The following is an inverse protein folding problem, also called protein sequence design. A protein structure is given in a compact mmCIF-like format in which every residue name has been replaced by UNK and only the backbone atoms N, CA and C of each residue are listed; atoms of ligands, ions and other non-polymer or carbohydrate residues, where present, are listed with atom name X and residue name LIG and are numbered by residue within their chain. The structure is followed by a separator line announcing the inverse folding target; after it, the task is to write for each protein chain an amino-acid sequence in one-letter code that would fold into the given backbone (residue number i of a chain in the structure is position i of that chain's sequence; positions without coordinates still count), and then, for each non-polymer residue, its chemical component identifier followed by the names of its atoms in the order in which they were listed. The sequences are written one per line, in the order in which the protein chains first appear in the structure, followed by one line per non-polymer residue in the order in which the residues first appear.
data_IF_841962617265
#
_entry.id   IF_841962617265
#
_cell.length_a   1.000
_cell.length_b   1.000
_cell.length_c   1.000
_cell.angle_alpha   90.00
_cell.angle_beta   90.00
_cell.angle_gamma   90.00
#
_symmetry.space_group_name_H-M   'P 1'
#
loop_
_entity.id
_entity.type
_entity.pdbx_description
1 polymer ?
#
# COMPACT_ATOMS: atom_id res chain seq x y z
N UNK A 1 12.43 13.80 -13.63
CA UNK A 1 13.77 12.79 -13.57
C UNK A 1 15.03 13.60 -12.91
N UNK A 2 15.12 13.34 -11.89
CA UNK A 2 16.21 13.99 -11.23
C UNK A 2 17.86 13.57 -11.52
N UNK A 3 18.41 14.66 -11.83
CA UNK A 3 20.15 14.23 -12.07
C UNK A 3 20.70 13.84 -11.25
N UNK A 4 20.22 13.57 -9.96
CA UNK A 4 21.16 12.97 -8.41
C UNK A 4 20.66 11.81 -8.53
N UNK A 5 19.37 11.19 -9.50
CA UNK A 5 19.23 9.90 -8.94
C UNK A 5 20.71 8.93 -9.05
N UNK A 6 20.53 7.83 -8.54
CA UNK A 6 21.89 7.19 -8.60
C UNK A 6 23.09 7.53 -8.20
N UNK A 7 23.47 8.82 -7.34
CA UNK A 7 24.42 9.65 -6.81
C UNK A 7 24.52 9.29 -5.11
N UNK A 8 23.71 8.14 -4.62
CA UNK A 8 23.72 8.02 -3.30
C UNK A 8 23.41 9.49 -2.80
N UNK A 9 24.11 9.62 -1.54
CA UNK A 9 24.15 10.89 -0.97
C UNK A 9 23.38 12.30 -1.30
N UNK A 10 23.65 12.51 -2.35
CA UNK A 10 23.35 13.81 -3.17
C UNK A 10 21.68 13.46 -3.84
N UNK A 11 20.89 12.20 -3.96
CA UNK A 11 19.60 12.10 -4.51
C UNK A 11 19.42 12.15 -2.65
N UNK A 12 19.30 11.76 -1.45
CA UNK A 12 18.90 11.49 -0.24
C UNK A 12 19.30 12.81 0.00
N UNK A 13 19.75 13.81 0.21
CA UNK A 13 19.70 15.21 0.62
C UNK A 13 18.70 16.05 -0.53
N UNK A 14 18.91 15.92 -2.02
CA UNK A 14 17.52 16.29 -1.89
C UNK A 14 16.16 15.83 -2.03
N UNK A 15 16.01 14.36 -1.79
CA UNK A 15 14.82 14.01 -1.69
C UNK A 15 14.35 14.52 -0.21
N UNK A 16 15.29 14.66 0.87
CA UNK A 16 14.94 15.21 2.35
C UNK A 16 14.70 16.06 2.38
N UNK A 17 15.31 17.26 1.35
CA UNK A 17 14.91 18.92 1.67
C UNK A 17 13.05 18.53 0.84
N UNK A 18 12.69 17.94 0.38
CA UNK A 18 11.34 17.55 -0.58
C UNK A 18 10.59 17.81 0.12
N UNK A 19 11.42 16.51 1.17
CA UNK A 19 10.23 15.50 2.08
C UNK A 19 10.38 16.25 3.34
N UNK A 20 11.32 17.56 3.84
CA UNK A 20 10.91 18.34 5.11
C UNK A 20 10.08 19.29 4.81
N UNK A 21 9.89 19.88 3.49
CA UNK A 21 8.70 20.75 2.76
C UNK A 21 7.58 20.23 2.98
N UNK A 22 7.24 19.07 2.53
CA UNK A 22 6.07 18.39 2.61
C UNK A 22 5.77 18.23 3.81
N UNK A 23 6.35 17.93 4.73
CA UNK A 23 5.75 17.57 6.19
C UNK A 23 5.91 18.27 7.53
N UNK A 24 6.77 19.69 6.73
CA UNK A 24 5.90 20.99 7.17
C UNK A 24 4.97 22.30 7.30
N UNK A 25 4.85 22.12 5.96
CA UNK A 25 4.31 23.07 5.09
C UNK A 25 2.45 22.93 4.65
N UNK A 26 2.27 21.93 5.09
CA UNK A 26 0.77 21.42 5.16
C UNK A 26 0.44 20.64 6.23
N UNK A 27 0.68 20.60 6.93
CA UNK A 27 0.09 20.70 8.87
C UNK A 27 0.05 18.85 8.45
N UNK A 28 -1.33 18.61 9.25
CA UNK A 28 -0.68 16.86 10.08
C UNK A 28 -0.94 15.95 8.99
N UNK A 29 0.10 14.80 8.86
CA UNK A 29 -0.43 13.82 8.07
C UNK A 29 -0.21 12.84 8.41
N UNK A 30 -1.39 11.95 8.42
CA UNK A 30 -2.03 10.64 8.15
C UNK A 30 -1.09 9.41 7.80
N UNK A 31 -1.05 9.31 6.25
CA UNK A 31 -0.10 8.32 6.09
C UNK A 31 0.94 8.94 5.50
N UNK A 32 2.31 8.35 4.90
CA UNK A 32 3.70 8.76 4.12
C UNK A 32 3.94 7.47 3.66
N UNK A 33 3.21 7.17 2.54
CA UNK A 33 3.74 5.89 1.73
C UNK A 33 4.79 6.54 0.69
N UNK A 34 5.24 4.97 1.00
CA UNK A 34 6.78 5.04 0.44
C UNK A 34 6.89 3.82 -0.93
N UNK A 35 6.74 4.23 -2.02
CA UNK A 35 7.11 3.63 -3.49
C UNK A 35 8.44 2.31 -2.80
N UNK A 36 9.76 2.93 -3.16
CA UNK A 36 10.89 1.81 -2.42
C UNK A 36 11.36 1.68 -3.70
N UNK A 37 10.41 1.59 -4.66
CA UNK A 37 10.92 1.20 -6.32
C UNK A 37 12.62 1.91 -6.62
N UNK A 38 13.59 0.87 -6.87
CA UNK A 38 15.06 1.47 -7.33
C UNK A 38 15.53 1.04 -8.16
N UNK A 39 14.61 1.06 -9.63
CA UNK A 39 15.04 0.13 -10.46
C UNK A 39 16.16 1.44 -11.24
N UNK A 40 16.68 0.68 -12.28
CA UNK A 40 17.57 1.74 -13.43
C UNK A 40 16.98 2.78 -13.31
N UNK A 41 17.61 3.85 -13.42
CA UNK A 41 17.27 5.24 -14.05
C UNK A 41 17.68 5.43 -15.31
N UNK A 42 16.98 6.60 -16.07
CA UNK A 42 17.86 6.55 -17.06
C UNK A 42 19.35 7.05 -17.42
N UNK A 43 19.85 7.63 -16.41
CA UNK A 43 21.16 7.09 -16.53
C UNK A 43 21.88 6.17 -16.15
N UNK A 44 21.30 4.74 -16.27
CA UNK A 44 21.92 3.78 -16.10
C UNK A 44 22.73 3.41 -14.58
N UNK A 45 22.03 4.20 -13.44
CA UNK A 45 21.96 3.92 -12.66
C UNK A 45 21.10 3.50 -11.26
N UNK A 46 21.34 2.75 -10.09
CA UNK A 46 20.54 2.51 -9.21
C UNK A 46 20.18 3.03 -8.30
N UNK A 47 19.50 3.47 -7.51
CA UNK A 47 19.86 4.14 -6.18
C UNK A 47 19.27 3.52 -4.70
N UNK A 48 20.47 3.92 -3.86
CA UNK A 48 20.74 2.94 -2.80
C UNK A 48 19.99 4.13 -2.16
N UNK A 49 18.53 3.91 -1.36
CA UNK A 49 18.13 4.65 -0.51
C UNK A 49 18.54 4.79 0.86
N UNK A 50 18.97 5.88 2.07
CA UNK A 50 19.16 5.98 3.20
C UNK A 50 17.89 5.72 3.77
N UNK A 51 17.05 4.71 4.22
CA UNK A 51 16.21 4.37 5.16
C UNK A 51 15.80 5.37 6.26
N UNK A 52 17.40 5.10 6.88
CA UNK A 52 17.33 5.30 8.26
C UNK A 52 17.24 6.72 8.66
N UNK A 53 17.42 7.72 7.59
CA UNK A 53 17.88 9.24 7.54
C UNK A 53 16.42 9.14 7.00
N UNK A 54 15.44 8.76 6.66
CA UNK A 54 14.58 8.99 5.52
C UNK A 54 13.11 8.56 7.23
N UNK A 55 13.13 7.76 7.50
CA UNK A 55 12.58 7.42 9.33
C UNK A 55 12.67 8.40 9.61
N UNK A 56 13.91 8.73 10.18
CA UNK A 56 14.07 9.86 11.12
C UNK A 56 13.52 11.33 11.10
N UNK A 57 13.56 11.66 10.13
CA UNK A 57 12.72 12.82 9.79
C UNK A 57 11.61 12.76 10.00
N UNK A 58 10.87 12.19 9.08
CA UNK A 58 9.53 11.78 8.85
C UNK A 58 8.75 11.32 10.62
N UNK A 59 9.79 10.60 11.41
CA UNK A 59 9.26 10.54 12.94
C UNK A 59 9.13 11.93 13.65
N UNK A 60 10.60 12.57 13.25
CA UNK A 60 10.71 13.80 13.90
C UNK A 60 9.71 15.19 13.51
N UNK A 61 9.15 15.14 12.66
CA UNK A 61 8.27 16.02 12.18
C UNK A 61 6.84 15.33 11.79
N UNK A 62 6.56 14.30 11.88
CA UNK A 62 5.60 13.85 11.84
C UNK A 62 4.98 12.49 13.11
N UNK A 63 4.82 12.64 13.76
CA UNK A 63 5.58 11.51 14.97
C UNK A 63 4.39 10.49 15.08
N UNK A 64 3.06 11.20 14.53
CA UNK A 64 2.02 10.42 14.74
C UNK A 64 1.29 9.53 13.07
N UNK A 65 2.16 10.12 11.77
CA UNK A 65 2.32 9.68 10.95
C UNK A 65 2.46 8.02 10.62
N UNK A 66 1.68 6.99 9.81
CA UNK A 66 1.98 5.99 9.66
C UNK A 66 2.78 6.14 8.60
N UNK A 67 4.15 5.69 8.47
CA UNK A 67 4.67 5.01 7.24
C UNK A 67 4.96 3.86 6.63
N UNK A 68 4.18 3.51 5.48
CA UNK A 68 3.82 2.74 4.64
C UNK A 68 4.71 2.08 3.47
N UNK A 69 4.14 0.79 3.18
CA UNK A 69 4.92 -0.09 2.24
C UNK A 69 6.57 -0.14 2.27
N UNK A 70 7.53 0.62 1.90
CA UNK A 70 8.58 0.38 2.29
C UNK A 70 9.15 1.32 3.79
N UNK A 71 8.62 1.21 4.57
CA UNK A 71 8.05 1.51 6.06
C UNK A 71 7.96 1.14 6.74
N UNK A 72 8.26 1.13 8.29
CA UNK A 72 8.44 0.13 9.25
C UNK A 72 6.83 -0.39 10.29
N UNK A 73 6.10 0.75 9.72
CA UNK A 73 4.41 0.69 10.05
C UNK A 73 3.36 -0.60 9.31
N UNK A 74 3.59 -0.64 8.07
CA UNK A 74 2.38 -0.96 7.15
C UNK A 74 3.16 -1.48 6.00
N UNK A 75 3.37 -2.96 5.78
CA UNK A 75 3.59 -3.65 4.40
C UNK A 75 2.56 -4.20 3.47
N UNK A 76 3.39 -4.29 1.90
CA UNK A 76 2.83 -4.24 1.06
C UNK A 76 2.37 -5.76 0.85
N UNK A 77 1.10 -5.84 0.51
CA UNK A 77 0.39 -7.31 0.60
C UNK A 77 1.50 -8.15 -0.34
N UNK A 78 1.81 -7.63 -1.50
CA UNK A 78 2.57 -8.34 -1.83
C UNK A 78 1.96 -8.71 -3.92
N UNK A 79 1.22 -8.15 -4.02
CA UNK A 79 0.61 -7.68 -5.26
C UNK A 79 -0.75 -6.59 -5.22
N UNK A 80 -0.88 -5.79 -6.60
CA UNK A 80 -1.78 -4.60 -7.18
C UNK A 80 -3.29 -5.44 -7.76
N UNK A 81 -3.58 -6.97 -7.25
CA UNK A 81 -5.13 -7.76 -7.74
C UNK A 81 -5.83 -7.17 -6.81
N UNK A 82 -5.36 -7.13 -5.85
CA UNK A 82 -6.79 -7.33 -4.40
C UNK A 82 -6.73 -8.39 -3.75
N UNK A 83 -6.00 -9.49 -4.37
CA UNK A 83 -5.90 -10.65 -3.11
C UNK A 83 -5.39 -10.97 -2.12
N UNK A 84 -5.16 -11.05 -0.86
CA UNK A 84 -4.66 -11.70 0.20
C UNK A 84 -4.16 -13.04 0.60
N UNK A 85 -3.66 -13.15 1.59
CA UNK A 85 -3.16 -14.54 1.94
C UNK A 85 -3.85 -15.26 3.02
N UNK A 86 -4.62 -16.66 3.02
CA UNK A 86 -5.23 -16.68 4.26
C UNK A 86 -4.77 -16.01 5.26
N UNK A 87 -3.71 -16.88 5.93
CA UNK A 87 -2.49 -15.83 7.30
C UNK A 87 -2.00 -14.59 6.47
N UNK A 88 -2.59 -13.88 6.50
CA UNK A 88 -2.76 -12.31 6.62
C UNK A 88 -2.82 -11.76 7.87
N UNK A 89 -1.86 -12.10 8.82
CA UNK A 89 -1.75 -11.78 10.24
C UNK A 89 -1.19 -10.71 10.01
N UNK A 90 -1.29 -9.98 11.04
CA UNK A 90 -0.84 -8.38 11.39
C UNK A 90 0.61 -8.74 12.25
N UNK A 91 0.71 -10.03 12.37
CA UNK A 91 1.95 -10.51 13.18
C UNK A 91 2.92 -11.29 12.28
N UNK A 92 4.25 -10.92 12.21
CA UNK A 92 5.11 -11.28 11.05
C UNK A 92 6.42 -11.45 11.88
N UNK A 93 7.69 -12.70 11.51
CA UNK A 93 8.84 -12.12 11.58
C UNK A 93 9.38 -11.22 11.21
N UNK A 94 10.43 -10.79 12.36
CA UNK A 94 11.22 -9.35 12.71
C UNK A 94 11.48 -8.59 11.24
N UNK A 95 12.17 -9.93 10.50
CA UNK A 95 13.25 -9.49 9.50
C UNK A 95 12.07 -8.71 8.22
N UNK A 96 10.60 -9.53 8.23
CA UNK A 96 10.32 -8.65 6.71
C UNK A 96 9.66 -7.20 7.21
N UNK A 97 10.57 -6.51 7.67
CA UNK A 97 10.15 -4.94 8.36
C UNK A 97 11.93 -4.66 7.84
N UNK A 98 12.24 -5.43 6.73
CA UNK A 98 13.70 -4.65 6.00
C UNK A 98 13.06 -4.30 4.70
N UNK A 99 13.24 -3.13 4.76
CA UNK A 99 12.78 -2.27 3.47
C UNK A 99 13.36 -2.44 2.06
N UNK A 100 14.46 -3.33 2.15
CA UNK A 100 15.68 -3.98 1.18
C UNK A 100 13.81 -5.44 0.43
N UNK A 101 13.57 -5.65 1.33
CA UNK A 101 12.70 -6.91 0.88
C UNK A 101 11.60 -6.81 0.22
N UNK A 102 10.90 -5.51 0.80
CA UNK A 102 10.03 -4.43 -0.14
C UNK A 102 10.50 -4.41 -1.17
N UNK A 103 11.61 -3.29 -1.53
CA UNK A 103 12.30 -2.95 -2.64
C UNK A 103 12.59 -3.92 -3.64
N UNK A 104 13.14 -5.26 -3.47
CA UNK A 104 13.41 -6.60 -3.87
C UNK A 104 12.33 -6.86 -5.09
N UNK A 105 11.03 -7.18 -4.44
CA UNK A 105 9.37 -7.56 -4.83
C UNK A 105 9.05 -6.81 -5.48
N UNK A 106 9.19 -5.26 -5.29
CA UNK A 106 8.68 -4.46 -5.99
C UNK A 106 9.31 -4.10 -7.32
N UNK A 107 10.53 -4.40 -7.52
CA UNK A 107 11.02 -3.85 -9.32
C UNK A 107 10.78 -5.27 -9.94
N UNK A 108 9.24 -4.98 -10.80
CA UNK A 108 9.36 -5.56 -11.64
C UNK A 108 8.64 -4.90 -12.87
N UNK A 109 8.13 -5.02 -13.73
CA UNK A 109 7.79 -4.31 -14.82
C UNK A 109 6.63 -4.00 -14.95
N UNK A 110 5.59 -3.11 -14.35
CA UNK A 110 4.30 -2.82 -14.25
C UNK A 110 3.39 -2.96 -15.72
N UNK A 111 2.92 -4.29 -15.99
CA UNK A 111 2.45 -4.68 -16.85
C UNK A 111 1.07 -5.31 -16.33
N UNK A 112 0.12 -5.73 -16.61
CA UNK A 112 -0.71 -6.56 -16.51
C UNK A 112 -0.68 -8.30 -15.93
N UNK A 113 0.28 -8.67 -15.97
CA UNK A 113 0.68 -9.37 -15.74
C UNK A 113 1.14 -9.40 -13.70
N UNK A 114 2.34 -8.22 -13.81
CA UNK A 114 2.35 -7.88 -12.51
C UNK A 114 1.31 -7.68 -11.42
N UNK A 115 -0.03 -6.69 -12.60
CA UNK A 115 -0.94 -6.14 -11.44
C UNK A 115 -2.09 -7.28 -11.50
N UNK A 116 -1.93 -8.26 -12.25
CA UNK A 116 -2.62 -9.22 -11.46
C UNK A 116 -1.90 -11.11 -10.99
N UNK A 117 -0.81 -10.19 -10.57
CA UNK A 117 0.07 -11.76 -10.26
C UNK A 117 -0.48 -11.88 -9.02
N UNK A 118 -0.40 -13.44 -9.31
CA UNK A 118 -1.21 -14.69 -7.81
C UNK A 118 -0.22 -14.21 -6.53
N UNK A 119 -0.24 -14.62 -5.43
CA UNK A 119 0.40 -14.63 -4.63
C UNK A 119 1.90 -15.74 -4.48
N UNK A 120 2.78 -15.74 -5.01
CA UNK A 120 3.92 -16.48 -4.72
C UNK A 120 3.75 -18.01 -3.73
N UNK A 121 3.05 -18.95 -3.92
CA UNK A 121 3.50 -20.42 -3.42
C UNK A 121 4.25 -20.60 -1.95
N UNK A 122 5.25 -20.08 -2.59
CA UNK A 122 6.41 -19.94 -1.34
C UNK A 122 6.12 -18.59 -0.09
N UNK A 123 4.86 -17.55 -0.51
CA UNK A 123 4.75 -16.49 0.63
C UNK A 123 3.43 -16.42 0.77
N UNK A 124 2.66 -17.98 0.72
CA UNK A 124 1.21 -18.21 0.96
C UNK A 124 0.96 -17.70 2.87
N UNK A 125 1.87 -18.14 3.59
CA UNK A 125 1.79 -17.92 4.93
C UNK A 125 3.45 -16.95 5.37
N UNK A 126 3.09 -16.02 6.53
CA UNK A 126 3.62 -14.78 6.70
C UNK A 126 3.69 -15.01 7.70
N UNK A 127 2.37 -15.48 8.54
CA UNK A 127 2.10 -14.81 9.97
C UNK A 127 0.77 -16.12 10.68
N UNK A 128 1.17 -17.42 10.08
CA UNK A 128 0.71 -18.78 10.88
C UNK A 128 1.45 -18.93 12.14
N UNK A 129 0.24 -19.65 13.00
CA UNK A 129 1.53 -20.10 13.98
C UNK A 129 2.90 -21.10 13.77
N UNK A 130 2.95 -21.68 12.49
CA UNK A 130 3.69 -22.68 12.00
C UNK A 130 4.55 -22.13 11.87
N UNK A 131 4.33 -20.98 10.77
CA UNK A 131 5.70 -20.56 9.92
C UNK A 131 6.17 -19.45 11.31
N UNK A 132 5.75 -19.05 12.29
CA UNK A 132 6.14 -18.46 13.19
C UNK A 132 6.76 -19.13 14.36
N UNK A 133 6.77 -20.53 14.81
CA UNK A 133 7.08 -21.27 15.66
C UNK A 133 8.60 -21.09 16.10
N UNK A 134 9.00 -21.25 14.86
CA UNK A 134 10.84 -20.85 15.24
C UNK A 134 11.40 -19.56 14.87
N UNK A 135 10.77 -18.78 14.87
CA UNK A 135 11.17 -17.30 14.59
C UNK A 135 11.32 -16.56 16.18
N UNK A 136 13.03 -16.05 16.03
CA UNK A 136 13.08 -15.24 16.97
C UNK A 136 12.80 -13.93 17.66
N UNK A 137 12.38 -13.08 16.61
CA UNK A 137 11.93 -12.07 16.92
C UNK A 137 10.55 -11.48 15.90
N UNK A 138 9.63 -11.16 16.48
CA UNK A 138 8.65 -10.77 16.02
C UNK A 138 8.07 -9.52 15.61
N UNK A 139 7.11 -8.94 14.78
CA UNK A 139 7.12 -7.60 14.44
C UNK A 139 5.20 -7.52 14.26
N UNK A 140 4.92 -6.63 14.66
CA UNK A 140 3.59 -5.99 14.22
C UNK A 140 3.74 -5.35 13.05
N UNK A 141 3.23 -5.64 12.20
CA UNK A 141 3.21 -5.11 10.96
C UNK A 141 2.46 -5.34 9.62
N UNK A 142 1.20 -5.04 10.00
CA UNK A 142 -0.09 -4.86 9.22
C UNK A 142 -0.08 -4.80 7.68
N UNK A 143 -0.87 -5.28 6.58
CA UNK A 143 -0.75 -5.00 5.40
C UNK A 143 -1.43 -4.37 5.11
N UNK A 144 -1.34 -4.17 3.86
CA UNK A 144 -2.02 -2.89 2.75
C UNK A 144 -2.02 -3.63 1.54
N UNK A 145 -3.08 -3.77 1.28
CA UNK A 145 -3.53 -4.01 -0.55
C UNK A 145 -3.93 -2.89 -1.20
N UNK A 146 -3.39 -2.62 -2.14
CA UNK A 146 -3.29 -1.41 -2.88
C UNK A 146 -3.80 -1.71 -4.44
N UNK A 147 -4.61 -1.66 -4.79
CA UNK A 147 -5.52 -1.71 -6.55
C UNK A 147 -6.00 0.06 -7.03
N UNK A 148 -5.62 -0.50 -8.25
CA UNK A 148 -6.05 0.94 -8.70
C UNK A 148 -7.63 0.36 -9.23
N UNK A 149 -8.73 1.71 -9.48
CA UNK A 149 -10.29 1.59 -10.09
C UNK A 149 -10.33 0.96 -11.63
N UNK A 150 -9.14 1.35 -12.08
CA UNK A 150 -8.60 1.49 -13.77
C UNK A 150 -7.49 -0.14 -13.96
N UNK A 151 -7.41 0.14 -15.26
CA UNK A 151 -6.14 -0.68 -15.57
C UNK A 151 -4.87 -0.74 -14.66
N UNK A 152 -4.28 1.18 -15.03
CA UNK A 152 -3.28 1.67 -14.34
C UNK A 152 -3.73 2.82 -13.67
N UNK A 153 -2.31 3.23 -12.91
CA UNK A 153 -2.54 4.10 -11.77
C UNK A 153 -2.58 5.42 -12.16
N UNK A 154 -2.86 5.94 -13.49
CA UNK A 154 -2.94 7.16 -14.10
C UNK A 154 -4.56 7.49 -14.94
N UNK A 155 -5.09 8.21 -15.46
CA UNK A 155 -5.75 8.45 -16.01
C UNK A 155 -5.73 8.21 -17.32
N UNK A 156 -6.50 7.55 -17.96
CA UNK A 156 -6.61 7.40 -19.08
C UNK A 156 -7.92 7.31 -20.37
N UNK A 157 -7.98 8.53 -20.85
CA UNK A 157 -9.48 8.57 -21.78
C UNK A 157 -9.79 7.10 -22.32
N UNK A 158 -9.18 5.95 -22.79
CA UNK A 158 -9.18 5.21 -23.84
C UNK A 158 -9.70 3.98 -22.83
N UNK A 159 -9.81 4.12 -21.21
CA UNK A 159 -9.91 3.13 -20.43
C UNK A 159 -10.99 3.70 -19.81
N UNK A 160 -11.33 4.94 -20.27
CA UNK A 160 -13.41 4.94 -19.39
C UNK A 160 -14.03 3.41 -19.61
N UNK A 161 -13.95 2.51 -20.32
CA UNK A 161 -15.02 1.75 -20.49
C UNK A 161 -14.34 0.25 -19.47
N UNK A 162 -13.21 0.38 -19.68
CA UNK A 162 -12.63 -0.83 -17.99
C UNK A 162 -12.41 -0.61 -16.80
N UNK A 163 -12.95 0.28 -16.53
CA UNK A 163 -13.16 0.55 -15.15
C UNK A 163 -13.96 -0.30 -14.05
N UNK A 164 -13.21 -0.90 -13.03
CA UNK A 164 -13.61 -2.18 -12.32
C UNK A 164 -15.39 -1.27 -11.96
N UNK A 165 -15.65 -3.27 -12.35
CA UNK A 165 -17.73 -3.04 -12.11
C UNK A 165 -17.60 -2.75 -10.02
N UNK A 166 -18.78 -2.50 -9.54
CA UNK A 166 -19.07 -2.70 -8.50
C UNK A 166 -18.70 -4.18 -7.86
N UNK A 167 -19.33 -5.21 -8.45
CA UNK A 167 -19.16 -6.48 -8.02
C UNK A 167 -17.73 -6.58 -8.08
N UNK A 168 -16.60 -6.15 -8.72
CA UNK A 168 -15.50 -6.45 -8.74
C UNK A 168 -14.59 -5.60 -7.60
N UNK A 169 -15.61 -4.53 -7.16
CA UNK A 169 -14.81 -3.61 -6.43
C UNK A 169 -15.20 -4.60 -4.89
N UNK A 170 -16.39 -4.66 -4.85
CA UNK A 170 -16.98 -5.24 -3.56
C UNK A 170 -16.06 -6.76 -3.75
N UNK A 171 -15.42 -7.72 -4.02
CA UNK A 171 -15.48 -8.95 -3.71
C UNK A 171 -13.76 -8.35 -3.51
N UNK A 172 -13.25 -7.29 -3.88
CA UNK A 172 -11.30 -6.91 -3.43
C UNK A 172 -11.72 -6.69 -2.70
N UNK A 173 -13.06 -5.74 -1.61
CA UNK A 173 -13.04 -5.17 -0.52
C UNK A 173 -13.38 -6.10 0.32
N UNK A 174 -14.14 -6.89 0.31
CA UNK A 174 -14.55 -7.93 1.37
C UNK A 174 -13.20 -9.53 1.16
N UNK A 175 -12.27 -9.17 0.79
CA UNK A 175 -10.95 -9.76 0.39
C UNK A 175 -9.96 -9.42 1.33
N UNK A 176 -9.93 -7.90 0.93
CA UNK A 176 -8.83 -7.86 1.44
C UNK A 176 -9.07 -7.21 2.61
N UNK A 177 -10.05 -6.00 3.04
CA UNK A 177 -10.83 -5.65 4.08
C UNK A 177 -11.16 -7.09 5.27
N UNK A 178 -11.95 -7.83 4.82
CA UNK A 178 -12.01 -9.24 5.30
C UNK A 178 -10.97 -9.78 5.80
N UNK A 179 -10.27 -10.17 4.52
CA UNK A 179 -8.71 -11.07 4.90
C UNK A 179 -7.65 -10.30 5.89
N UNK A 180 -8.07 -8.99 6.74
CA UNK A 180 -7.29 -8.99 7.65
C UNK A 180 -5.88 -7.39 6.96
N UNK A 181 -6.52 -6.72 5.73
CA UNK A 181 -5.57 -5.86 5.29
C UNK A 181 -6.24 -4.01 5.24
N UNK A 182 -5.71 -3.36 5.21
CA UNK A 182 -6.06 -2.16 4.70
C UNK A 182 -6.50 -2.08 2.90
N UNK A 183 -7.46 -1.63 2.66
CA UNK A 183 -7.61 -1.90 1.20
C UNK A 183 -7.15 -0.12 0.83
N UNK A 184 -6.19 0.10 0.14
CA UNK A 184 -5.63 1.55 -0.56
C UNK A 184 -6.42 1.57 -2.17
N UNK A 185 -7.67 2.02 -2.44
CA UNK A 185 -8.14 2.20 -3.44
C UNK A 185 -7.50 3.41 -4.33
N UNK A 186 -6.91 3.06 -5.33
CA UNK A 186 -6.52 4.37 -6.27
C UNK A 186 -7.66 4.77 -7.03
N UNK A 187 -7.95 6.07 -7.31
CA UNK A 187 -8.91 6.49 -8.14
C UNK A 187 -8.18 7.90 -9.05
N UNK A 188 -7.28 7.86 -10.10
CA UNK A 188 -6.66 8.47 -10.93
C UNK A 188 -7.66 9.78 -11.45
N UNK A 189 -6.99 10.90 -10.99
CA UNK A 189 -8.38 12.23 -11.75
C UNK A 189 -7.85 12.26 -12.95
N UNK A 190 -8.98 12.75 -13.89
CA UNK A 190 -8.62 13.42 -14.82
C UNK A 190 -7.48 15.01 -15.21
N UNK A 191 -7.28 15.34 -16.17
CA UNK A 191 -6.61 16.43 -16.46
C UNK A 191 -6.75 17.54 -15.72
N UNK A 192 -8.62 17.89 -15.68
CA UNK A 192 -9.56 18.76 -14.96
C UNK A 192 -9.01 18.83 -13.43
N UNK A 193 -8.36 17.83 -13.04
CA UNK A 193 -8.53 17.16 -11.58
C UNK A 193 -9.69 16.82 -10.83
N UNK A 194 -10.72 16.56 -12.01
CA UNK A 194 -11.99 15.40 -11.53
C UNK A 194 -11.75 14.39 -11.43
N UNK A 195 -12.33 13.66 -10.38
CA UNK A 195 -12.61 12.08 -10.71
C UNK A 195 -13.75 11.83 -12.03
N UNK A 196 -13.28 10.80 -13.07
CA UNK A 196 -14.48 10.85 -13.90
C UNK A 196 -15.57 9.75 -13.45
N UNK A 197 -16.73 10.12 -14.09
CA UNK A 197 -18.26 9.80 -13.50
C UNK A 197 -18.54 8.71 -13.73
N UNK A 198 -17.89 7.66 -14.45
CA UNK A 198 -17.52 5.88 -14.07
C UNK A 198 -17.22 5.52 -13.01
N UNK A 199 -15.93 5.88 -12.55
CA UNK A 199 -15.15 5.67 -11.13
C UNK A 199 -15.96 6.42 -9.92
N UNK A 200 -16.80 7.63 -9.77
CA UNK A 200 -17.39 7.94 -8.81
C UNK A 200 -18.63 6.84 -8.66
N UNK A 201 -19.11 6.47 -10.04
CA UNK A 201 -20.22 5.64 -10.00
C UNK A 201 -20.21 4.45 -9.30
N UNK A 202 -18.87 3.92 -9.57
CA UNK A 202 -18.68 2.51 -9.05
C UNK A 202 -18.42 2.51 -7.95
N UNK A 203 -17.64 3.60 -7.31
CA UNK A 203 -17.23 3.98 -5.81
C UNK A 203 -18.47 4.03 -5.19
N UNK A 204 -19.30 4.91 -5.41
CA UNK A 204 -20.48 5.59 -4.79
C UNK A 204 -21.69 3.57 -4.09
N UNK A 205 -21.23 3.17 -5.20
CA UNK A 205 -22.05 1.66 -5.08
C UNK A 205 -21.43 0.92 -4.19
N UNK A 206 -19.83 0.98 -4.25
CA UNK A 206 -19.32 0.51 -3.17
C UNK A 206 -19.59 0.68 -1.90
N UNK A 207 -19.67 2.24 -1.42
CA UNK A 207 -19.56 2.96 -0.41
C UNK A 207 -21.12 2.73 0.29
N UNK A 208 -22.08 2.71 -0.23
CA UNK A 208 -23.62 2.44 -0.12
C UNK A 208 -23.80 0.79 0.34
N UNK A 209 -22.88 -0.02 -0.40
CA UNK A 209 -22.91 -1.27 0.04
C UNK A 209 -22.11 -1.75 1.57
N UNK A 210 -20.84 -0.89 1.72
CA UNK A 210 -20.15 -0.90 2.96
C UNK A 210 -21.10 -0.74 4.10
N UNK A 211 -21.68 0.78 3.63
CA UNK A 211 -22.66 1.52 5.02
C UNK A 211 -23.48 0.44 5.55
N UNK A 212 -24.50 0.37 3.91
CA UNK A 212 -25.39 -0.67 4.59
C UNK A 212 -25.17 -2.14 4.80
N UNK A 213 -24.28 -2.72 4.68
CA UNK A 213 -24.07 -3.88 5.28
C UNK A 213 -23.42 -4.11 6.23
N UNK A 214 -22.60 -3.20 6.86
CA UNK A 214 -21.33 -2.80 8.41
C UNK A 214 -21.72 -1.35 9.24
N UNK A 215 -22.85 -1.30 9.11
CA UNK A 215 -23.96 -0.28 9.75
C UNK A 215 -24.10 -0.87 11.09
N UNK A 216 -24.50 -2.04 11.42
CA UNK A 216 -25.25 -2.28 12.85
C UNK A 216 -24.05 -3.30 13.55
N UNK A 217 -23.63 -2.87 14.29
CA UNK A 217 -22.66 -4.09 15.69
C UNK A 217 -23.26 -5.13 15.55
N UNK A 218 -23.51 -6.61 15.32
CA UNK A 218 -23.87 -7.29 15.96
C UNK A 218 -23.61 -7.44 17.32
N UNK A 219 -22.73 -7.10 17.70
CA UNK A 219 -22.34 -7.80 18.96
C UNK A 219 -23.17 -7.04 19.92
N UNK A 220 -23.25 -5.62 19.54
CA UNK A 220 -23.60 -4.48 20.60
C UNK A 220 -24.88 -4.66 20.63
N UNK A 221 -25.61 -4.65 19.49
CA UNK A 221 -27.27 -5.11 19.67
C UNK A 221 -27.34 -6.29 20.33
N UNK A 222 -26.71 -7.62 20.55
CA UNK A 222 -26.55 -8.60 21.46
C UNK A 222 -26.26 -8.77 22.74
N UNK A 223 -25.98 -7.35 23.13
CA UNK A 223 -25.95 -6.94 24.44
C UNK A 223 -24.71 -7.27 24.75
N UNK A 224 -23.68 -7.74 24.34
CA UNK A 224 -22.23 -8.74 24.59
C UNK A 224 -21.48 -8.04 25.36
N UNK A 225 -21.25 -7.30 26.48
CA UNK A 225 -19.90 -6.37 26.62
C UNK A 225 -18.70 -6.63 27.42
N UNK A 226 -18.16 -7.88 26.70
CA UNK A 226 -17.26 -8.83 27.47
C UNK A 226 -17.20 -9.76 26.25
N UNK A 227 -15.56 -10.00 25.84
CA UNK A 227 -15.05 -11.48 25.24
C UNK A 227 -14.04 -12.21 26.16
#
# INVERSE_FOLDING_TARGET
NNSSYGKGKEYDDYYLNQLTELLTEYGDIFVIWLDGACGEGPNGKVQKYDWQRYYKVMRELQPNAVISISGPDIRWCGNEAGEVRPSEWSVVAKDMTDPAITAALSQQEDNEEFRNRPLDETQTDLGSRERLANEKELAWYPAETDVSIRPGWFYHEEEDDQVRSFENLKDIYLKSVGGNTTLLLNLPPMKNGRIHETDVANLKQLGEFIENTFKYNLVDEAGITTI
#
